data_IF_385881517601
#
_entry.id   IF_385881517601
#
_cell.length_a   1.000
_cell.length_b   1.000
_cell.length_c   1.000
_cell.angle_alpha   90.00
_cell.angle_beta   90.00
_cell.angle_gamma   90.00
#
_symmetry.space_group_name_H-M   'P 1'
#
loop_
_entity.id
_entity.type
_entity.pdbx_description
1 polymer ?
#
# COMPACT_ATOMS: atom_id res chain seq x y z
N UNK A 1 18.88 -11.64 -18.46
CA UNK A 1 19.13 -11.95 -19.68
C UNK A 1 19.09 -13.28 -20.86
N UNK A 2 19.30 -14.21 -19.68
CA UNK A 2 19.04 -15.88 -20.62
C UNK A 2 17.98 -15.80 -21.72
N UNK A 3 16.71 -15.45 -21.11
CA UNK A 3 15.41 -15.56 -21.69
C UNK A 3 15.75 -14.33 -23.00
N UNK A 4 16.28 -13.80 -23.36
CA UNK A 4 16.40 -12.37 -24.14
C UNK A 4 16.94 -13.14 -25.08
N UNK A 5 18.48 -13.47 -24.72
CA UNK A 5 19.96 -14.69 -25.27
C UNK A 5 18.79 -15.42 -26.29
N UNK A 6 18.16 -16.42 -25.78
CA UNK A 6 18.07 -17.41 -26.00
C UNK A 6 16.80 -17.08 -27.24
N UNK A 7 16.59 -15.79 -27.30
CA UNK A 7 14.74 -15.37 -28.22
C UNK A 7 15.24 -14.58 -29.46
N UNK A 8 16.00 -15.00 -30.40
CA UNK A 8 16.97 -14.62 -31.65
C UNK A 8 15.83 -13.74 -32.19
N UNK A 9 14.51 -13.89 -32.42
CA UNK A 9 13.53 -12.99 -33.12
C UNK A 9 12.34 -12.43 -32.13
N UNK A 10 12.88 -11.74 -31.20
CA UNK A 10 12.58 -10.77 -29.74
C UNK A 10 12.71 -9.39 -29.96
N UNK A 11 11.33 -8.36 -30.64
CA UNK A 11 11.53 -7.34 -31.09
C UNK A 11 10.75 -6.30 -29.95
N UNK A 12 9.82 -6.93 -28.99
CA UNK A 12 8.86 -5.97 -27.86
C UNK A 12 8.92 -6.82 -26.72
N UNK A 13 8.89 -6.60 -25.29
CA UNK A 13 8.72 -7.19 -24.30
C UNK A 13 7.37 -6.54 -23.62
N UNK A 14 5.90 -6.33 -23.38
CA UNK A 14 5.18 -5.56 -22.73
C UNK A 14 5.12 -6.20 -21.05
N UNK A 15 5.59 -5.75 -20.54
CA UNK A 15 5.27 -5.62 -18.85
C UNK A 15 4.22 -5.64 -18.32
N UNK A 16 3.30 -6.72 -18.00
CA UNK A 16 1.94 -6.17 -17.29
C UNK A 16 1.94 -5.55 -15.87
N UNK A 17 2.72 -4.87 -15.44
CA UNK A 17 2.77 -3.94 -14.36
C UNK A 17 3.08 -2.71 -14.57
N UNK A 18 3.51 -2.16 -13.39
CA UNK A 18 4.01 -0.64 -13.59
C UNK A 18 5.53 -0.74 -13.66
N UNK A 19 5.69 0.30 -14.95
CA UNK A 19 7.25 1.16 -15.04
C UNK A 19 7.37 1.88 -15.04
N UNK A 20 8.27 2.16 -13.90
CA UNK A 20 8.65 4.13 -13.42
C UNK A 20 9.88 4.28 -13.62
N UNK A 21 10.63 3.56 -13.77
CA UNK A 21 12.22 2.91 -14.01
C UNK A 21 13.10 1.85 -15.02
N UNK A 22 14.01 2.14 -15.13
CA UNK A 22 14.91 0.53 -15.43
C UNK A 22 15.11 -0.26 -14.08
N UNK A 23 15.41 0.24 -13.37
CA UNK A 23 15.91 -0.14 -12.09
C UNK A 23 14.35 -1.07 -11.27
N UNK A 24 13.42 -0.13 -11.50
CA UNK A 24 11.83 -0.88 -11.01
C UNK A 24 11.23 -2.63 -11.59
N UNK A 25 12.39 -2.49 -12.77
CA UNK A 25 11.99 -3.33 -14.10
C UNK A 25 12.40 -4.88 -13.39
N UNK A 26 11.37 -5.69 -13.29
CA UNK A 26 11.65 -7.46 -13.10
C UNK A 26 12.39 -7.82 -14.75
N UNK A 27 12.12 -7.06 -16.37
CA UNK A 27 13.02 -6.97 -17.41
C UNK A 27 14.40 -6.49 -16.67
N UNK A 28 15.85 -6.61 -17.49
CA UNK A 28 17.02 -5.85 -17.92
C UNK A 28 16.41 -5.36 -19.04
N UNK A 29 15.75 -3.76 -18.73
CA UNK A 29 15.63 -3.18 -19.97
C UNK A 29 17.13 -2.60 -20.73
N UNK A 30 18.61 -2.23 -20.14
CA UNK A 30 19.12 -1.58 -20.79
C UNK A 30 20.20 -2.88 -21.91
N UNK A 31 20.34 -3.81 -21.29
CA UNK A 31 20.54 -5.41 -21.91
C UNK A 31 19.00 -5.09 -23.63
N UNK A 32 17.97 -5.28 -22.95
CA UNK A 32 16.95 -5.04 -24.05
C UNK A 32 17.13 -4.38 -24.98
N UNK A 33 17.53 -3.09 -25.11
CA UNK A 33 17.50 -2.04 -25.88
C UNK A 33 18.73 -1.97 -26.22
N UNK A 34 19.85 -2.82 -26.07
CA UNK A 34 21.06 -2.96 -27.10
C UNK A 34 21.00 -3.98 -27.92
N UNK A 35 20.09 -4.50 -27.70
CA UNK A 35 19.45 -5.97 -28.74
C UNK A 35 18.86 -5.28 -29.54
N UNK A 36 18.64 -4.26 -29.33
CA UNK A 36 16.94 -3.26 -30.17
C UNK A 36 15.71 -3.72 -29.70
N UNK A 37 15.26 -4.35 -28.71
CA UNK A 37 13.94 -4.65 -28.40
C UNK A 37 13.33 -3.89 -27.43
N UNK A 38 12.25 -3.14 -27.74
CA UNK A 38 11.39 -2.23 -27.31
C UNK A 38 10.90 -2.92 -25.58
N UNK A 39 10.99 -2.12 -24.84
CA UNK A 39 10.40 -2.58 -23.47
C UNK A 39 9.49 -1.49 -22.88
N UNK A 40 8.22 -1.92 -22.91
CA UNK A 40 7.33 -1.16 -22.62
C UNK A 40 6.25 -1.76 -21.08
N UNK A 41 6.00 -0.85 -20.44
CA UNK A 41 5.10 -1.20 -19.06
C UNK A 41 3.99 -0.45 -18.91
N UNK A 42 3.13 -0.32 -18.24
CA UNK A 42 2.07 0.25 -17.62
C UNK A 42 2.65 1.45 -16.66
N UNK A 43 1.98 2.75 -17.34
CA UNK A 43 2.05 3.82 -16.20
C UNK A 43 0.78 4.60 -15.80
N UNK A 44 0.88 4.49 -14.30
CA UNK A 44 -0.37 5.28 -13.59
C UNK A 44 -1.66 3.72 -13.78
N UNK A 45 -1.26 2.89 -13.48
CA UNK A 45 -1.92 1.64 -13.33
C UNK A 45 -2.66 1.45 -11.59
N UNK A 46 -3.47 1.83 -11.68
CA UNK A 46 -4.19 1.52 -10.50
C UNK A 46 -5.45 0.66 -10.59
N UNK A 47 -5.25 -0.71 -9.25
CA UNK A 47 -5.92 -1.62 -9.66
C UNK A 47 -7.12 -1.45 -8.25
N UNK A 48 -8.61 -1.48 -8.68
CA UNK A 48 -9.94 -1.59 -8.17
C UNK A 48 -10.01 -2.32 -7.40
N UNK A 49 -9.89 -3.77 -7.65
CA UNK A 49 -9.94 -4.91 -6.24
C UNK A 49 -8.62 -4.66 -5.40
N UNK A 50 -8.04 -4.04 -5.31
CA UNK A 50 -7.31 -3.24 -4.50
C UNK A 50 -8.05 -2.63 -3.39
N UNK A 51 -8.60 -1.50 -3.65
CA UNK A 51 -9.78 -0.26 -3.49
C UNK A 51 -10.79 -1.16 -2.59
N UNK A 52 -11.61 -2.06 -3.46
CA UNK A 52 -12.81 -3.00 -2.98
C UNK A 52 -11.82 -4.25 -1.65
N UNK A 53 -10.97 -4.99 -1.48
CA UNK A 53 -10.19 -5.29 -0.92
C UNK A 53 -10.28 -4.31 0.39
N UNK A 54 -9.60 -3.15 0.61
CA UNK A 54 -9.36 -2.36 1.70
C UNK A 54 -10.92 -2.02 2.62
N UNK A 55 -11.87 -1.82 1.23
CA UNK A 55 -12.85 -1.14 1.53
C UNK A 55 -14.08 -2.23 2.34
N UNK A 56 -13.75 -3.81 2.24
CA UNK A 56 -14.39 -4.43 2.12
C UNK A 56 -13.82 -5.26 3.93
N UNK A 57 -12.81 -5.34 3.77
CA UNK A 57 -12.39 -5.18 5.26
C UNK A 57 -11.97 -5.13 6.04
N UNK A 58 -12.31 -3.47 5.76
CA UNK A 58 -12.66 -2.36 6.91
C UNK A 58 -13.59 -2.07 7.09
N UNK A 59 -14.70 -2.23 6.05
CA UNK A 59 -16.28 -2.31 6.49
C UNK A 59 -16.36 -3.53 7.31
N UNK A 60 -16.18 -4.92 7.22
CA UNK A 60 -16.29 -5.79 7.46
C UNK A 60 -15.67 -5.79 9.30
N UNK A 61 -14.78 -5.65 9.83
CA UNK A 61 -14.15 -5.10 10.87
C UNK A 61 -15.11 -4.53 11.36
N UNK A 62 -15.40 -3.20 11.13
CA UNK A 62 -15.68 -2.31 11.76
C UNK A 62 -17.36 -2.58 12.10
N UNK A 63 -17.87 -3.25 11.07
CA UNK A 63 -19.03 -3.57 11.77
C UNK A 63 -18.84 -4.79 12.65
N UNK A 64 -18.51 -5.72 12.28
CA UNK A 64 -18.45 -7.32 13.08
C UNK A 64 -18.65 -7.79 11.98
N UNK A 65 -18.87 -7.87 10.71
CA UNK A 65 -19.62 -8.78 9.96
C UNK A 65 -18.91 -10.21 9.66
N UNK A 66 -19.36 -10.95 10.75
CA UNK A 66 -18.00 -12.38 10.81
C UNK A 66 -17.49 -12.84 12.60
N UNK A 67 -16.34 -13.14 12.98
CA UNK A 67 -15.78 -13.21 14.04
C UNK A 67 -15.20 -12.62 14.78
N UNK A 68 -14.68 -11.29 14.07
CA UNK A 68 -14.08 -10.40 14.54
C UNK A 68 -14.52 -9.01 14.02
N UNK A 69 -14.63 -7.80 15.70
CA UNK A 69 -14.78 -6.97 15.61
C UNK A 69 -13.71 -6.36 16.17
N UNK A 70 -13.69 -4.70 16.14
CA UNK A 70 -12.12 -4.01 16.03
C UNK A 70 -12.51 -3.32 17.44
N UNK A 71 -13.94 -2.81 17.68
CA UNK A 71 -13.95 -2.47 18.81
C UNK A 71 -15.31 -2.99 19.60
N UNK A 72 -15.55 -3.14 20.92
CA UNK A 72 -16.57 -3.43 21.26
C UNK A 72 -18.08 -3.22 21.03
N UNK A 73 -17.88 -1.92 20.03
CA UNK A 73 -19.78 -1.77 19.28
C UNK A 73 -18.87 -1.50 18.10
N UNK A 74 -19.89 -2.00 17.35
CA UNK A 74 -19.58 -1.47 15.75
C UNK A 74 -19.96 0.14 15.54
N UNK A 75 -18.72 0.44 14.46
CA UNK A 75 -18.22 1.62 14.21
C UNK A 75 -18.55 1.90 12.60
N UNK A 76 -18.91 3.36 12.15
CA UNK A 76 -19.06 3.83 10.90
C UNK A 76 -17.58 4.29 10.26
N UNK A 77 -17.85 4.22 9.02
CA UNK A 77 -16.72 4.63 8.55
C UNK A 77 -16.65 6.38 8.65
N UNK A 78 -17.75 7.16 8.92
CA UNK A 78 -17.63 8.44 9.03
C UNK A 78 -16.83 8.64 10.22
N UNK A 79 -16.49 9.69 9.69
CA UNK A 79 -14.97 10.43 10.41
C UNK A 79 -13.73 9.85 11.16
N UNK A 80 -13.99 8.78 10.91
CA UNK A 80 -12.81 7.39 11.27
C UNK A 80 -11.44 7.99 10.34
N UNK A 81 -10.79 7.90 11.28
CA UNK A 81 -9.00 9.03 10.44
C UNK A 81 -8.40 8.17 9.76
N UNK A 82 -8.23 8.07 8.39
CA UNK A 82 -7.19 7.08 8.03
C UNK A 82 -6.46 8.08 7.05
N UNK A 83 -5.15 7.34 7.26
CA UNK A 83 -3.77 7.88 6.59
C UNK A 83 -3.31 6.61 5.25
N UNK A 84 -3.49 7.54 4.45
CA UNK A 84 -2.68 6.72 3.03
C UNK A 84 -1.01 7.10 2.92
N UNK A 85 -0.68 6.41 3.03
CA UNK A 85 1.10 6.64 2.51
C UNK A 85 1.32 6.32 1.34
N UNK A 86 1.83 7.19 0.44
CA UNK A 86 1.93 7.00 -0.95
C UNK A 86 0.67 7.42 -1.80
N UNK A 87 0.32 8.78 -1.89
CA UNK A 87 -0.50 9.14 -2.78
C UNK A 87 -0.49 8.55 -4.56
N UNK A 88 -0.04 8.15 -5.49
CA UNK A 88 -0.26 7.72 -5.90
C UNK A 88 -1.16 7.08 -6.67
N UNK A 89 -1.48 6.58 -7.82
CA UNK A 89 -2.66 6.24 -8.51
C UNK A 89 -3.74 5.21 -7.73
N UNK A 90 -3.47 4.12 -6.80
CA UNK A 90 -3.87 3.29 -6.14
C UNK A 90 -3.90 4.03 -4.84
N UNK A 91 -3.29 4.83 -4.23
CA UNK A 91 -3.55 5.33 -3.29
C UNK A 91 -4.29 6.36 -2.83
N UNK A 92 -4.51 7.29 -4.40
CA UNK A 92 -5.58 7.92 -4.75
C UNK A 92 -7.02 7.46 -4.80
N UNK A 93 -7.07 6.36 -5.57
CA UNK A 93 -8.53 5.48 -5.60
C UNK A 93 -8.58 4.90 -4.37
N UNK A 94 -7.88 4.68 -3.16
CA UNK A 94 -8.45 4.70 -1.65
C UNK A 94 -8.97 5.47 -1.55
N UNK A 95 -8.09 6.31 -1.07
CA UNK A 95 -8.79 7.81 -0.41
C UNK A 95 -10.14 8.28 -0.99
N UNK A 96 -10.17 7.95 -2.39
CA UNK A 96 -11.64 8.74 -2.72
C UNK A 96 -12.77 7.60 -2.66
N UNK A 97 -12.75 6.31 -2.32
CA UNK A 97 -13.16 5.30 -1.68
C UNK A 97 -14.05 5.60 -0.18
N UNK A 98 -12.87 6.05 0.40
CA UNK A 98 -13.27 5.72 1.46
C UNK A 98 -13.60 6.97 1.95
N UNK A 99 -13.28 8.49 1.47
CA UNK A 99 -13.84 9.39 1.36
C UNK A 99 -15.61 9.96 0.79
N UNK A 100 -15.63 8.85 -0.22
CA UNK A 100 -17.20 8.78 -0.53
C UNK A 100 -17.92 7.82 0.66
N UNK A 101 -17.41 7.74 1.70
CA UNK A 101 -17.92 6.78 2.67
C UNK A 101 -17.59 7.72 4.19
N UNK A 102 -17.47 8.94 4.01
CA UNK A 102 -17.27 9.70 5.02
C UNK A 102 -16.18 9.53 5.90
N UNK A 103 -14.95 9.26 5.78
CA UNK A 103 -13.85 8.72 6.89
C UNK A 103 -12.76 10.47 6.51
N UNK A 104 -12.27 10.36 7.40
CA UNK A 104 -11.43 11.46 7.22
C UNK A 104 -9.81 11.63 6.77
N UNK A 105 -9.51 11.98 5.81
CA UNK A 105 -8.52 11.60 4.66
C UNK A 105 -7.24 12.57 5.60
N UNK A 106 -6.20 11.39 5.59
CA UNK A 106 -4.77 12.13 6.12
C UNK A 106 -3.86 11.77 4.92
N UNK A 107 -3.41 11.94 4.13
CA UNK A 107 -2.16 11.80 3.39
C UNK A 107 -0.60 11.75 3.51
N UNK A 108 0.45 10.90 3.35
CA UNK A 108 2.04 11.22 3.20
C UNK A 108 2.18 11.08 2.20
N UNK A 109 3.85 11.69 1.21
CA UNK A 109 3.96 11.25 -0.46
C UNK A 109 5.30 12.35 -0.33
N UNK A 110 6.35 11.51 -0.58
CA UNK A 110 7.26 12.48 -1.36
C UNK A 110 7.15 13.29 -1.85
N UNK A 111 6.23 13.71 -2.68
CA UNK A 111 6.00 14.91 -3.39
C UNK A 111 4.11 15.49 -2.59
N UNK A 112 4.07 16.19 -2.31
CA UNK A 112 2.99 17.13 -2.08
C UNK A 112 1.99 17.37 -3.17
N UNK A 113 0.88 16.33 -3.24
CA UNK A 113 -0.34 16.60 -3.63
C UNK A 113 -1.40 17.52 -3.94
N UNK A 114 -0.75 18.72 -4.00
CA UNK A 114 -2.08 19.97 -3.58
C UNK A 114 -3.18 19.64 -4.46
N UNK A 115 -3.48 19.13 -5.81
CA UNK A 115 -4.82 18.66 -6.01
C UNK A 115 -5.39 18.15 -4.91
N UNK A 116 -5.27 16.84 -4.54
CA UNK A 116 -6.04 15.99 -3.76
C UNK A 116 -6.04 17.05 -2.28
N UNK A 117 -5.20 17.73 -1.81
CA UNK A 117 -5.71 18.56 -0.71
C UNK A 117 -6.96 19.55 -1.03
N UNK A 118 -6.92 20.24 -2.16
CA UNK A 118 -8.24 20.97 -2.87
C UNK A 118 -9.64 20.20 -3.18
N UNK A 119 -9.34 18.61 -2.63
CA UNK A 119 -10.62 17.69 -2.75
C UNK A 119 -10.49 17.58 -1.25
N UNK A 120 -10.02 17.89 -0.25
CA UNK A 120 -10.17 17.79 1.66
C UNK A 120 -9.72 16.69 2.10
N UNK A 121 -8.53 15.50 1.31
CA UNK A 121 -7.54 14.88 1.57
C UNK A 121 -6.30 15.73 2.57
N UNK A 122 -5.79 15.38 3.52
CA UNK A 122 -5.19 16.45 4.65
C UNK A 122 -3.51 16.09 4.58
N UNK A 123 -2.72 16.84 4.05
CA UNK A 123 -0.94 16.22 3.78
C UNK A 123 -0.94 16.10 5.78
N UNK A 124 0.21 15.72 6.21
CA UNK A 124 0.71 15.23 7.47
C UNK A 124 2.02 14.66 7.05
N UNK A 125 3.43 14.88 7.79
CA UNK A 125 4.66 14.67 7.41
C UNK A 125 4.31 12.66 8.26
N UNK A 126 4.87 12.04 7.95
CA UNK A 126 4.83 10.33 8.37
C UNK A 126 4.62 10.09 9.70
N UNK A 127 5.34 11.14 10.51
CA UNK A 127 5.17 10.37 12.01
C UNK A 127 3.91 11.10 12.54
N UNK A 128 4.18 12.44 12.18
CA UNK A 128 2.46 12.68 12.62
C UNK A 128 1.80 12.12 11.66
N UNK A 129 0.82 11.94 10.82
CA UNK A 129 0.40 11.32 10.29
C UNK A 129 -0.23 10.17 10.83
N UNK A 130 0.94 9.09 11.64
CA UNK A 130 1.10 7.67 12.19
C UNK A 130 0.11 8.27 13.35
N UNK A 131 0.72 9.10 14.22
CA UNK A 131 0.30 9.56 15.35
C UNK A 131 -1.44 9.90 15.44
N UNK A 132 -1.71 10.14 14.50
CA UNK A 132 -3.07 10.98 13.99
C UNK A 132 -4.02 9.94 13.71
N UNK A 133 -3.74 9.10 12.68
CA UNK A 133 -4.71 8.31 12.70
C UNK A 133 -5.61 6.99 13.21
N UNK A 134 -6.34 5.91 12.46
CA UNK A 134 -6.72 5.04 13.53
C UNK A 134 -6.29 3.92 12.55
N UNK A 135 -6.42 4.34 11.23
CA UNK A 135 -6.20 3.17 9.95
C UNK A 135 -5.04 3.73 9.23
N UNK A 136 -3.83 2.78 9.19
CA UNK A 136 -3.00 3.31 7.74
C UNK A 136 -3.01 2.76 6.60
N UNK A 137 -3.13 2.85 5.08
CA UNK A 137 -2.90 2.07 4.25
C UNK A 137 -1.65 2.66 3.33
N UNK A 138 0.05 1.59 3.71
CA UNK A 138 0.40 1.94 2.56
C UNK A 138 0.08 1.27 1.01
N UNK A 139 0.78 2.42 0.19
CA UNK A 139 0.52 2.16 -1.33
C UNK A 139 1.67 2.41 -2.44
N UNK A 140 3.01 1.84 -1.01
CA UNK A 140 4.02 2.19 -2.24
C UNK A 140 4.93 1.00 -3.06
N UNK A 141 5.75 2.03 -3.50
CA UNK A 141 6.69 0.68 -5.02
C UNK A 141 7.48 0.26 -3.89
N UNK A 142 7.98 -1.23 -4.58
CA UNK A 142 8.32 -1.82 -4.14
C UNK A 142 9.73 -1.58 -3.80
N UNK A 143 10.30 -2.37 -2.81
CA UNK A 143 11.75 -1.75 -2.02
C UNK A 143 11.78 -0.83 -1.53
N UNK A 144 10.20 -0.14 -1.37
CA UNK A 144 9.77 1.04 -0.23
C UNK A 144 10.05 0.87 0.80
N UNK A 145 10.36 0.77 1.61
CA UNK A 145 10.32 0.69 3.57
C UNK A 145 9.78 1.74 4.27
N UNK A 146 8.97 1.87 5.16
CA UNK A 146 8.53 3.31 5.45
C UNK A 146 8.28 3.10 6.77
N UNK A 147 7.84 1.78 7.32
CA UNK A 147 7.62 1.96 8.94
C UNK A 147 8.65 0.55 9.23
N UNK A 148 9.63 1.36 10.05
CA UNK A 148 10.40 0.74 10.88
C UNK A 148 9.81 0.65 12.65
N UNK A 149 10.95 0.45 13.61
CA UNK A 149 10.43 0.09 14.49
C UNK A 149 9.50 1.74 15.37
N UNK A 150 10.59 2.71 15.35
CA UNK A 150 10.02 4.27 15.21
C UNK A 150 8.65 4.55 14.90
N UNK A 151 8.22 4.28 13.69
CA UNK A 151 7.22 4.17 13.28
C UNK A 151 5.93 3.92 13.47
N UNK A 152 6.29 1.98 14.24
CA UNK A 152 5.37 1.46 14.93
C UNK A 152 5.18 2.27 16.34
N UNK A 153 6.02 2.73 17.16
CA UNK A 153 6.01 3.44 18.31
C UNK A 153 4.97 4.60 17.54
N UNK A 154 5.05 4.95 16.84
CA UNK A 154 4.36 6.30 16.40
C UNK A 154 2.95 5.96 16.21
N UNK A 155 2.93 4.67 15.48
CA UNK A 155 1.33 4.20 15.13
C UNK A 155 0.31 4.25 16.39
N UNK A 156 1.65 3.49 17.43
CA UNK A 156 0.88 3.05 18.62
C UNK A 156 -0.32 1.28 18.53
N UNK A 157 -1.19 1.61 19.67
CA UNK A 157 -2.40 0.72 19.36
C UNK A 157 -3.23 1.01 19.29
N UNK A 158 -4.57 -0.53 19.46
CA UNK A 158 -5.93 -0.40 19.06
C UNK A 158 -6.14 0.41 17.26
N UNK A 159 -5.46 0.04 16.27
CA UNK A 159 -5.05 0.56 15.37
C UNK A 159 -4.92 -0.95 14.02
N UNK A 160 -5.89 0.32 12.90
CA UNK A 160 -5.32 -1.12 11.60
C UNK A 160 -4.07 -0.72 10.51
N UNK A 161 -3.54 -1.58 10.00
CA UNK A 161 -2.50 -1.54 9.29
C UNK A 161 -2.78 -2.33 7.77
N UNK A 162 -3.06 -1.67 6.72
CA UNK A 162 -3.42 -2.05 5.33
C UNK A 162 -1.99 -1.68 4.56
N UNK A 163 -1.53 -2.87 3.94
CA UNK A 163 -0.45 -2.99 3.19
C UNK A 163 -1.02 -2.94 1.72
N UNK A 164 -1.10 -2.46 1.02
CA UNK A 164 -1.39 -2.48 -0.50
C UNK A 164 -0.14 -2.53 -1.18
N UNK A 165 1.26 -2.65 -1.37
CA UNK A 165 2.26 -2.55 -1.59
C UNK A 165 2.74 -3.70 -2.35
N UNK A 166 3.76 -3.80 -3.34
CA UNK A 166 3.83 -5.44 -3.98
C UNK A 166 4.15 -5.61 -3.04
N UNK A 167 5.32 -5.14 -2.04
CA UNK A 167 6.21 -5.86 -1.24
C UNK A 167 6.20 -5.66 0.26
N UNK A 168 6.87 -5.62 1.20
CA UNK A 168 6.46 -4.90 2.38
C UNK A 168 7.19 -3.77 2.38
N UNK A 169 6.24 -2.88 3.07
CA UNK A 169 6.51 -1.16 3.24
C UNK A 169 6.69 -0.96 4.96
N UNK A 170 7.14 -2.35 5.46
CA UNK A 170 7.58 -2.20 7.03
C UNK A 170 8.88 -3.28 7.53
N UNK A 171 9.20 -3.27 8.49
CA UNK A 171 9.75 -4.27 8.87
C UNK A 171 9.38 -5.30 9.66
N UNK A 172 9.52 -7.01 9.28
CA UNK A 172 8.75 -7.94 9.93
C UNK A 172 9.24 -7.84 11.48
N UNK A 173 10.18 -7.74 11.84
CA UNK A 173 10.05 -7.82 13.49
C UNK A 173 9.33 -6.76 14.59
N UNK A 174 9.30 -5.57 13.89
CA UNK A 174 8.43 -4.62 14.58
C UNK A 174 7.36 -4.71 14.15
N UNK A 175 6.69 -5.43 12.73
CA UNK A 175 5.58 -5.55 12.72
C UNK A 175 5.08 -6.68 13.83
N UNK A 176 5.53 -8.00 13.82
CA UNK A 176 5.89 -8.87 14.71
C UNK A 176 5.05 -8.37 16.52
N UNK A 177 6.23 -7.39 16.92
CA UNK A 177 6.20 -6.83 18.27
C UNK A 177 4.97 -5.96 18.43
N UNK A 178 4.33 -5.49 16.95
CA UNK A 178 3.10 -4.45 17.73
C UNK A 178 1.86 -5.37 17.29
N UNK A 179 2.10 -6.38 16.34
CA UNK A 179 0.75 -7.31 16.40
C UNK A 179 0.47 -8.16 18.04
N UNK A 180 1.83 -8.23 18.93
CA UNK A 180 1.22 -8.80 20.14
C UNK A 180 0.50 -8.05 20.88
N UNK A 181 0.58 -6.68 20.24
CA UNK A 181 -1.00 -6.12 21.02
C UNK A 181 -2.16 -6.65 20.54
N UNK A 182 -2.63 -7.47 20.99
CA UNK A 182 -4.45 -8.07 21.02
C UNK A 182 -4.70 -7.70 20.19
N UNK A 183 -5.22 -6.29 19.52
CA UNK A 183 -5.80 -5.21 19.34
C UNK A 183 -5.64 -4.51 18.20
N UNK A 184 -4.12 -4.50 18.01
CA UNK A 184 -3.78 -4.18 16.97
C UNK A 184 -4.20 -5.36 15.18
N UNK A 185 -4.33 -4.47 14.21
CA UNK A 185 -4.60 -5.71 13.30
C UNK A 185 -4.18 -4.99 11.71
N UNK A 186 -3.81 -6.52 11.11
CA UNK A 186 -2.85 -6.28 9.90
C UNK A 186 -3.53 -6.82 9.01
N UNK A 187 -2.74 -6.34 7.83
CA UNK A 187 -4.13 -6.59 6.43
C UNK A 187 -3.40 -6.80 5.71
N UNK A 188 -3.38 -7.47 4.30
CA UNK A 188 -2.40 -7.27 3.33
C UNK A 188 -2.97 -8.41 2.33
N UNK A 189 -2.86 -7.62 0.86
CA UNK A 189 -3.46 -8.48 -0.70
C UNK A 189 -2.78 -9.55 -1.23
N UNK A 190 -1.86 -9.32 -0.96
CA UNK A 190 -1.17 -10.64 -1.80
C UNK A 190 -0.02 -11.31 -0.49
N UNK A 191 0.63 -12.10 -1.15
CA UNK A 191 1.74 -12.68 0.17
C UNK A 191 3.28 -12.34 0.05
N UNK A 192 3.16 -11.64 -0.76
CA UNK A 192 4.46 -10.51 -1.23
C UNK A 192 4.34 -9.40 -0.35
N UNK A 193 2.48 -8.61 -0.28
CA UNK A 193 2.73 -7.24 0.61
C UNK A 193 3.01 -7.92 2.12
N UNK A 194 2.94 -9.05 2.54
CA UNK A 194 3.50 -9.49 3.89
C UNK A 194 4.72 -9.75 4.42
N UNK A 195 5.32 -10.47 3.72
CA UNK A 195 6.63 -10.42 3.51
C UNK A 195 7.11 -11.32 4.47
N UNK A 196 6.49 -12.13 5.28
CA UNK A 196 6.94 -13.06 6.08
C UNK A 196 7.21 -14.19 5.23
N UNK A 197 8.56 -15.12 4.72
CA UNK A 197 9.00 -16.12 4.22
C UNK A 197 8.61 -17.07 5.55
N UNK A 198 8.69 -16.89 6.01
CA UNK A 198 8.63 -17.81 7.37
C UNK A 198 7.26 -18.84 8.41
N UNK A 199 6.43 -17.60 7.71
CA UNK A 199 4.36 -17.98 8.12
C UNK A 199 4.72 -17.83 9.51
N UNK A 200 5.16 -16.88 10.02
CA UNK A 200 4.71 -16.98 11.55
C UNK A 200 4.09 -15.57 11.39
N UNK A 201 3.32 -14.66 11.05
CA UNK A 201 2.83 -13.76 11.11
C UNK A 201 0.92 -14.58 9.94
#
# INVERSE_FOLDING_TARGET
RSVIEACQNLRYIGMCCSLYSPESANVDIRFAEEKGITVRGIRDYGDQGVVEFVLSELIRYLHGFGEKQWKEKPMELTDLKVGVVGLGTTGKMIAAGLQGLGADLYYYSRTRKHDEELKGVKYKELDDLLETVDVVCTCLNKNVILLHEEQFEKLGNHKMFFNTSIAPSHDIAPLEKWLEHGDNEFFCDTDGALGDPTGRL
#
